data_IF_087593535494
#
_entry.id   IF_087593535494
#
_cell.length_a   1.000
_cell.length_b   1.000
_cell.length_c   1.000
_cell.angle_alpha   90.00
_cell.angle_beta   90.00
_cell.angle_gamma   90.00
#
_symmetry.space_group_name_H-M   'P 1'
#
loop_
_entity.id
_entity.type
_entity.pdbx_description
1 polymer ?
#
# COMPACT_ATOMS: atom_id res chain seq x y z
N UNK A 1 -17.46 -23.52 37.31
CA UNK A 1 -16.83 -23.33 35.64
C UNK A 1 -16.10 -22.36 34.86
N UNK A 2 -15.23 -22.21 34.95
CA UNK A 2 -14.25 -21.01 34.54
C UNK A 2 -14.64 -21.37 32.56
N UNK A 3 -15.53 -20.78 32.15
CA UNK A 3 -15.42 -21.22 29.95
C UNK A 3 -13.97 -21.15 29.52
N UNK A 4 -13.42 -22.26 29.55
CA UNK A 4 -11.58 -21.84 28.78
C UNK A 4 -12.34 -21.97 27.24
N UNK A 5 -12.12 -20.48 27.07
CA UNK A 5 -12.50 -19.92 26.02
C UNK A 5 -11.27 -19.46 25.49
N UNK A 6 -10.06 -20.51 25.62
CA UNK A 6 -8.63 -19.65 25.31
C UNK A 6 -8.31 -20.88 23.72
N UNK A 7 -8.27 -19.94 23.05
CA UNK A 7 -7.59 -20.62 21.81
C UNK A 7 -6.20 -20.57 22.27
N UNK A 8 -5.82 -21.99 21.86
CA UNK A 8 -3.93 -22.36 22.35
C UNK A 8 -3.59 -20.96 20.98
N UNK A 9 -1.93 -21.44 21.41
CA UNK A 9 -1.40 -19.62 20.71
C UNK A 9 -1.39 -20.32 19.12
N UNK A 10 -1.14 -21.46 18.80
CA UNK A 10 -1.34 -22.16 17.36
C UNK A 10 -2.79 -21.69 16.88
N UNK A 11 -3.97 -21.95 17.58
CA UNK A 11 -4.87 -21.13 16.75
C UNK A 11 -5.10 -19.94 17.05
N UNK A 12 -4.80 -19.27 17.36
CA UNK A 12 -4.80 -18.10 17.29
C UNK A 12 -3.77 -17.14 16.42
N UNK A 13 -2.66 -17.84 16.09
CA UNK A 13 -1.71 -17.51 14.54
C UNK A 13 -2.53 -18.26 13.88
N UNK A 14 -3.57 -18.83 13.52
CA UNK A 14 -3.95 -19.55 12.32
C UNK A 14 -5.30 -18.50 12.12
N UNK A 15 -5.83 -18.55 13.58
CA UNK A 15 -6.92 -17.02 13.06
C UNK A 15 -6.52 -15.76 12.76
N UNK A 16 -5.68 -15.20 12.89
CA UNK A 16 -5.15 -14.28 12.26
C UNK A 16 -4.22 -14.47 11.01
N UNK A 17 -4.03 -15.37 10.62
CA UNK A 17 -3.41 -15.63 9.01
C UNK A 17 -4.68 -15.63 8.40
N UNK A 18 -5.55 -15.64 8.53
CA UNK A 18 -6.96 -15.72 7.54
C UNK A 18 -7.42 -14.84 7.97
N UNK A 19 -7.77 -14.04 9.12
CA UNK A 19 -7.94 -13.04 9.05
C UNK A 19 -6.90 -11.91 8.07
N UNK A 20 -5.53 -12.16 8.19
CA UNK A 20 -4.83 -11.17 7.32
C UNK A 20 -4.89 -11.71 5.77
N UNK A 21 -5.31 -12.62 5.32
CA UNK A 21 -5.25 -12.72 3.90
C UNK A 21 -7.37 -12.73 3.49
N UNK A 22 -8.13 -12.53 4.51
CA UNK A 22 -9.22 -11.81 4.05
C UNK A 22 -8.84 -10.09 4.43
N UNK A 23 -8.14 -9.71 4.97
CA UNK A 23 -8.24 -8.52 4.75
C UNK A 23 -7.61 -7.79 3.17
N UNK A 24 -6.84 -8.61 2.82
CA UNK A 24 -5.74 -8.73 1.92
C UNK A 24 -6.60 -9.09 0.64
N UNK A 25 -7.46 -9.80 0.56
CA UNK A 25 -8.44 -10.44 -0.30
C UNK A 25 -9.45 -9.33 -0.54
N UNK A 26 -10.49 -8.56 0.44
CA UNK A 26 -10.50 -7.74 0.70
C UNK A 26 -10.15 -5.95 -0.39
N UNK A 27 -8.97 -6.37 0.34
CA UNK A 27 -8.51 -4.83 -0.45
C UNK A 27 -8.13 -4.95 -2.14
N UNK A 28 -7.96 -6.01 -2.38
CA UNK A 28 -7.16 -6.27 -3.98
C UNK A 28 -8.55 -6.33 -5.06
N UNK A 29 -9.87 -6.96 -4.21
CA UNK A 29 -10.85 -6.38 -5.05
C UNK A 29 -11.70 -5.30 -5.01
N UNK A 30 -11.15 -4.28 -3.88
CA UNK A 30 -11.71 -3.35 -4.02
C UNK A 30 -10.92 -1.98 -4.95
N UNK A 31 -9.52 -2.73 -5.05
CA UNK A 31 -8.64 -2.14 -5.69
C UNK A 31 -8.37 -2.61 -7.35
N UNK A 32 -9.29 -3.99 -7.35
CA UNK A 32 -9.79 -3.66 -8.95
C UNK A 32 -11.04 -3.67 -9.34
N UNK A 33 -11.47 -3.08 -8.35
CA UNK A 33 -13.15 -2.19 -9.02
C UNK A 33 -13.26 -1.46 -9.09
N UNK A 34 -12.34 -0.07 -8.07
CA UNK A 34 -12.11 0.89 -8.71
C UNK A 34 -10.62 1.21 -9.73
N UNK A 35 -10.00 0.35 -10.35
CA UNK A 35 -9.56 0.21 -11.58
C UNK A 35 -10.38 -0.02 -12.44
N UNK A 36 -11.22 -0.79 -12.76
CA UNK A 36 -12.30 -0.85 -13.71
C UNK A 36 -13.29 -0.12 -13.77
N UNK A 37 -13.80 0.38 -12.67
CA UNK A 37 -14.20 1.77 -12.93
C UNK A 37 -13.82 2.88 -13.44
N UNK A 38 -12.73 2.99 -12.64
CA UNK A 38 -11.64 4.26 -13.75
C UNK A 38 -11.51 3.90 -15.24
N UNK A 39 -11.09 2.89 -15.34
CA UNK A 39 -10.84 2.29 -16.89
C UNK A 39 -12.51 1.99 -17.77
N UNK A 40 -13.54 2.33 -17.31
CA UNK A 40 -14.91 2.86 -17.68
C UNK A 40 -15.27 4.16 -17.66
N UNK A 41 -14.32 4.87 -17.22
CA UNK A 41 -14.35 6.31 -17.50
C UNK A 41 -15.81 7.20 -16.40
N UNK A 42 -15.63 6.04 -15.19
CA UNK A 42 -16.52 6.93 -14.04
C UNK A 42 -15.67 8.05 -12.98
N UNK A 43 -16.30 8.79 -12.86
CA UNK A 43 -15.77 10.14 -11.83
C UNK A 43 -15.30 9.76 -10.92
N UNK A 44 -14.26 10.66 -10.17
CA UNK A 44 -13.76 10.46 -9.17
C UNK A 44 -14.55 10.85 -8.18
N UNK A 45 -15.97 11.35 -8.46
CA UNK A 45 -17.10 11.29 -7.97
C UNK A 45 -17.94 10.08 -7.17
N UNK A 46 -18.43 9.17 -8.67
CA UNK A 46 -18.67 8.34 -8.26
C UNK A 46 -18.30 7.39 -7.62
N UNK A 47 -16.56 7.69 -8.08
CA UNK A 47 -15.62 6.67 -6.97
C UNK A 47 -15.37 6.67 -5.61
N UNK A 48 -15.62 7.99 -4.87
CA UNK A 48 -15.15 8.63 -4.27
C UNK A 48 -14.91 7.79 -3.10
N UNK A 49 -16.51 7.02 -2.59
CA UNK A 49 -16.36 6.12 -1.15
C UNK A 49 -15.81 4.95 -1.59
N UNK A 50 -15.41 4.31 -2.64
CA UNK A 50 -14.16 3.65 -2.66
C UNK A 50 -12.93 3.84 -2.26
N UNK A 51 -12.73 4.83 -3.14
CA UNK A 51 -10.71 5.42 -3.30
C UNK A 51 -10.52 5.91 -1.56
N UNK A 52 -11.79 6.44 -0.90
CA UNK A 52 -11.85 7.15 0.50
C UNK A 52 -11.65 5.58 1.16
N UNK A 53 -12.31 4.59 1.19
CA UNK A 53 -12.33 3.29 2.12
C UNK A 53 -11.28 2.45 1.68
N UNK A 54 -10.12 2.58 0.42
CA UNK A 54 -9.08 1.58 0.07
C UNK A 54 -7.82 2.81 0.55
N UNK A 55 -7.84 4.00 0.80
CA UNK A 55 -6.75 5.08 1.16
C UNK A 55 -6.99 4.78 2.79
N UNK A 56 -8.31 4.74 3.34
CA UNK A 56 -8.72 4.94 4.99
C UNK A 56 -7.80 3.31 5.36
N UNK A 57 -8.23 2.19 4.91
CA UNK A 57 -7.58 0.86 4.80
C UNK A 57 -6.09 1.36 4.97
N UNK A 58 -5.36 1.74 3.65
CA UNK A 58 -4.10 1.96 3.67
C UNK A 58 -2.94 2.42 4.65
N UNK A 59 -3.58 3.62 5.09
CA UNK A 59 -2.85 4.23 5.99
C UNK A 59 -3.26 3.69 7.48
N UNK A 60 -4.42 3.11 7.69
CA UNK A 60 -4.36 2.92 9.10
C UNK A 60 -3.70 1.79 8.94
N UNK A 61 -3.11 0.65 8.15
CA UNK A 61 -2.24 -0.65 8.13
C UNK A 61 -0.77 0.10 8.26
N UNK A 62 -0.25 0.86 7.54
CA UNK A 62 0.57 1.57 7.31
C UNK A 62 1.04 2.60 9.13
N UNK A 63 -0.10 3.02 9.78
CA UNK A 63 0.03 3.87 10.50
C UNK A 63 0.11 2.52 11.80
N UNK A 64 -0.37 1.39 12.09
CA UNK A 64 -0.14 0.16 12.81
C UNK A 64 0.82 -0.92 12.70
N UNK A 65 1.53 -0.55 11.60
CA UNK A 65 2.63 -1.21 11.15
C UNK A 65 3.99 -0.69 12.14
N UNK A 66 3.83 0.73 11.48
CA UNK A 66 5.08 1.61 12.10
C UNK A 66 5.06 2.15 13.31
N UNK A 67 3.81 2.02 14.01
CA UNK A 67 3.79 1.89 15.56
C UNK A 67 3.93 0.72 16.58
N UNK A 68 3.95 -0.32 15.63
CA UNK A 68 4.40 -1.69 16.19
C UNK A 68 6.14 -1.75 15.85
N UNK A 69 6.19 -0.93 15.19
CA UNK A 69 8.23 -1.22 14.99
C UNK A 69 8.34 -2.31 13.69
N UNK A 70 7.14 -2.65 12.81
CA UNK A 70 7.08 -3.54 11.79
C UNK A 70 7.30 -2.73 10.67
N UNK A 71 8.12 -3.26 10.03
CA UNK A 71 8.39 -3.24 8.41
C UNK A 71 8.02 -4.42 7.34
N UNK A 72 7.93 -4.78 6.48
CA UNK A 72 7.90 -5.81 5.49
C UNK A 72 8.82 -6.90 5.83
N UNK A 73 8.76 -8.02 6.08
CA UNK A 73 9.30 -9.04 6.18
C UNK A 73 10.60 -9.42 5.26
N UNK A 74 10.02 -9.38 3.72
CA UNK A 74 11.04 -9.96 2.92
C UNK A 74 11.84 -8.16 2.09
N UNK A 75 11.70 -7.35 3.11
CA UNK A 75 12.07 -6.15 2.20
C UNK A 75 13.05 -5.19 3.05
N UNK A 76 13.86 -4.83 3.44
CA UNK A 76 14.73 -4.20 4.11
C UNK A 76 14.37 -2.57 3.95
N UNK A 77 14.04 -1.66 4.86
CA UNK A 77 13.82 -0.26 4.60
C UNK A 77 15.09 0.15 3.66
N UNK A 78 15.67 0.45 3.35
CA UNK A 78 16.76 0.38 2.52
C UNK A 78 16.38 1.99 1.18
N UNK A 79 17.25 2.69 0.89
CA UNK A 79 16.72 3.59 0.03
C UNK A 79 17.06 3.08 -2.01
N UNK A 80 17.86 2.23 -1.83
CA UNK A 80 17.92 1.42 -2.53
C UNK A 80 16.74 0.09 -2.84
N UNK A 81 16.09 -0.15 -2.30
CA UNK A 81 14.82 -1.07 -1.68
C UNK A 81 13.79 -0.22 -2.29
N UNK A 82 13.29 1.33 -1.46
CA UNK A 82 12.56 1.99 -1.90
C UNK A 82 12.49 2.33 -3.50
N UNK A 83 13.43 2.74 -4.16
CA UNK A 83 13.87 2.61 -5.06
C UNK A 83 13.03 1.95 -6.21
N UNK A 84 13.91 0.43 -5.65
CA UNK A 84 13.20 -0.58 -6.66
C UNK A 84 11.14 -0.89 -6.25
N UNK A 85 11.24 -0.62 -5.38
CA UNK A 85 9.60 -0.60 -4.80
C UNK A 85 9.11 0.16 -5.66
N UNK A 86 9.32 1.56 -5.86
CA UNK A 86 8.41 2.26 -6.41
C UNK A 86 8.08 2.34 -7.69
N UNK A 87 8.97 1.72 -8.16
CA UNK A 87 8.86 1.17 -9.81
C UNK A 87 7.74 0.18 -10.23
N UNK A 88 7.03 -0.63 -9.05
CA UNK A 88 5.88 -1.12 -9.41
C UNK A 88 4.42 -0.50 -9.60
N UNK A 89 4.55 0.74 -8.60
CA UNK A 89 3.12 1.25 -8.73
C UNK A 89 3.48 2.85 -9.58
N UNK A 90 4.36 2.77 -10.56
CA UNK A 90 4.75 3.69 -11.70
C UNK A 90 4.15 3.07 -13.27
N UNK A 91 4.67 1.60 -13.10
CA UNK A 91 4.31 1.05 -13.97
C UNK A 91 3.01 0.58 -14.69
N UNK A 92 2.68 0.43 -12.99
CA UNK A 92 0.58 0.09 -13.01
C UNK A 92 0.11 1.09 -13.43
N UNK A 93 0.09 2.50 -12.96
CA UNK A 93 -0.43 4.12 -13.73
C UNK A 93 0.55 4.22 -15.09
N UNK A 94 1.45 3.88 -15.80
CA UNK A 94 1.87 4.09 -17.28
C UNK A 94 0.87 3.09 -17.47
N UNK A 95 0.70 1.65 -17.57
CA UNK A 95 -0.19 0.96 -17.95
C UNK A 95 -1.82 1.64 -18.04
N UNK A 96 -1.94 1.89 -17.33
CA UNK A 96 -3.54 1.91 -16.69
C UNK A 96 -3.68 3.53 -17.75
N UNK A 97 -2.70 4.52 -17.64
CA UNK A 97 -2.96 5.61 -18.40
C UNK A 97 -2.81 5.59 -20.45
N UNK A 98 -1.70 4.40 -20.28
CA UNK A 98 -1.87 3.91 -21.95
C UNK A 98 -3.18 3.51 -22.52
N UNK A 99 -3.55 2.17 -21.52
CA UNK A 99 -4.87 1.80 -21.89
C UNK A 99 -6.11 2.95 -22.05
N UNK A 100 -6.16 3.81 -21.56
CA UNK A 100 -7.03 4.56 -21.08
C UNK A 100 -6.86 5.42 -22.28
N UNK A 101 -5.88 5.76 -22.71
CA UNK A 101 -5.77 6.74 -23.84
C UNK A 101 -5.73 6.19 -25.38
N UNK A 102 -5.31 4.74 -25.27
CA UNK A 102 -6.04 3.81 -26.72
C UNK A 102 -7.35 3.10 -26.63
N UNK A 103 -7.57 3.24 -25.43
CA UNK A 103 -9.47 2.15 -25.72
C UNK A 103 -10.46 3.09 -25.58
N UNK A 104 -10.04 4.14 -24.87
CA UNK A 104 -11.43 4.92 -24.56
C UNK A 104 -11.33 6.68 -25.28
N UNK A 105 -10.14 7.35 -25.22
CA UNK A 105 -9.91 8.35 -25.50
C UNK A 105 -9.35 8.61 -27.48
N UNK A 106 -9.30 7.06 -27.81
CA UNK A 106 -9.21 7.01 -29.14
C UNK A 106 -7.85 7.71 -29.99
N UNK A 107 -7.43 8.05 -28.63
CA UNK A 107 -5.62 8.93 -29.09
C UNK A 107 -4.28 7.96 -29.27
N UNK A 108 -3.73 8.46 -30.76
CA UNK A 108 -2.89 7.92 -30.99
C UNK A 108 -1.46 7.88 -29.78
N UNK A 109 -0.61 7.31 -29.48
CA UNK A 109 0.37 6.88 -28.18
C UNK A 109 1.31 8.09 -28.32
N UNK A 110 1.14 8.70 -29.43
CA UNK A 110 2.38 9.85 -29.78
C UNK A 110 1.67 11.03 -29.24
N UNK A 111 0.25 11.22 -29.47
CA UNK A 111 -0.18 12.65 -28.66
C UNK A 111 -0.03 12.29 -27.25
N UNK A 112 -0.44 11.18 -26.76
CA UNK A 112 -0.63 11.52 -25.11
C UNK A 112 0.91 10.71 -24.13
N UNK A 113 1.47 10.67 -25.11
CA UNK A 113 2.98 10.22 -24.99
C UNK A 113 3.47 11.07 -23.75
N UNK A 114 3.44 12.83 -23.75
CA UNK A 114 4.22 13.15 -22.57
C UNK A 114 3.36 13.06 -21.37
N UNK A 115 2.50 13.23 -21.78
CA UNK A 115 1.52 13.21 -20.54
C UNK A 115 1.35 11.82 -19.66
N UNK A 116 1.54 10.57 -20.18
CA UNK A 116 2.08 9.69 -20.12
C UNK A 116 3.02 9.44 -18.99
N UNK A 117 4.32 10.22 -20.24
CA UNK A 117 5.92 10.31 -19.30
C UNK A 117 5.57 10.67 -18.00
N UNK A 118 4.83 11.94 -17.81
CA UNK A 118 4.86 13.24 -16.67
C UNK A 118 3.99 12.10 -15.77
N UNK A 119 2.75 11.56 -15.98
CA UNK A 119 1.90 10.78 -15.23
C UNK A 119 2.97 9.50 -14.28
N UNK A 120 3.96 8.84 -15.43
CA UNK A 120 4.45 7.91 -14.40
C UNK A 120 5.57 8.57 -13.89
N UNK A 121 6.70 9.79 -14.20
CA UNK A 121 7.80 9.58 -13.76
C UNK A 121 7.06 10.78 -12.07
N UNK A 122 5.40 11.17 -11.95
CA UNK A 122 5.30 11.95 -10.84
C UNK A 122 4.95 10.82 -9.97
N UNK A 123 4.57 9.56 -10.26
CA UNK A 123 4.26 8.81 -9.87
C UNK A 123 5.18 8.32 -8.43
N UNK A 124 6.08 7.88 -9.57
CA UNK A 124 7.24 6.98 -9.21
C UNK A 124 7.88 8.14 -7.85
N UNK A 125 8.12 9.07 -8.41
CA UNK A 125 8.36 10.21 -7.12
C UNK A 125 7.82 10.59 -5.70
N UNK A 126 6.42 10.27 -6.18
CA UNK A 126 5.10 10.15 -4.97
C UNK A 126 5.39 9.40 -4.39
N UNK A 127 5.40 7.85 -5.11
CA UNK A 127 5.74 6.57 -4.17
C UNK A 127 7.33 6.55 -3.49
N UNK A 128 8.00 7.35 -4.19
CA UNK A 128 9.34 7.31 -3.24
C UNK A 128 9.65 7.89 -2.38
N UNK A 129 9.31 8.87 -2.45
CA UNK A 129 8.96 9.72 -1.34
C UNK A 129 8.56 9.71 0.07
N UNK A 130 7.02 8.74 -0.53
CA UNK A 130 6.40 8.31 0.77
C UNK A 130 7.04 7.41 1.56
N UNK A 131 7.46 6.25 0.43
CA UNK A 131 8.28 5.08 0.78
C UNK A 131 9.84 5.63 1.82
N UNK A 132 10.01 6.37 1.44
CA UNK A 132 11.49 7.29 2.43
C UNK A 132 10.78 8.07 3.61
N UNK A 133 9.37 8.84 3.61
CA UNK A 133 8.84 9.15 4.59
C UNK A 133 8.49 8.05 5.55
N UNK A 134 7.31 7.53 4.73
CA UNK A 134 7.59 5.93 6.10
C UNK A 134 9.07 5.14 6.43
N UNK A 135 10.28 4.99 5.97
CA UNK A 135 11.23 4.63 6.32
C UNK A 135 11.90 5.34 7.60
N UNK A 136 11.83 7.08 7.76
CA UNK A 136 11.97 7.74 8.80
C UNK A 136 11.09 7.52 9.60
N UNK A 137 10.41 7.77 9.43
CA UNK A 137 9.05 7.20 10.58
C UNK A 137 9.73 6.03 11.55
N UNK A 138 9.48 5.16 10.74
CA UNK A 138 9.79 3.85 10.83
C UNK A 138 11.35 3.40 11.90
N UNK A 139 12.32 3.85 11.39
CA UNK A 139 13.60 3.94 11.66
C UNK A 139 13.54 4.89 13.46
N UNK A 140 12.62 5.85 13.08
CA UNK A 140 12.67 6.45 14.76
C UNK A 140 11.77 5.79 15.54
N UNK A 141 10.69 5.20 15.56
CA UNK A 141 9.60 4.18 16.00
C UNK A 141 10.75 3.03 16.66
N UNK A 142 11.44 2.15 15.76
CA UNK A 142 11.62 1.54 16.01
C UNK A 142 13.57 1.51 17.50
N UNK A 143 13.90 2.57 17.43
CA UNK A 143 15.33 3.28 18.12
C UNK A 143 14.04 3.34 19.28
N UNK A 144 13.18 3.88 19.19
CA UNK A 144 12.36 4.10 20.46
C UNK A 144 11.87 2.62 21.43
N UNK A 145 11.63 1.88 20.61
CA UNK A 145 11.67 0.50 21.04
C UNK A 145 12.52 -0.32 21.83
N UNK A 146 13.94 -0.30 20.94
CA UNK A 146 14.98 -0.62 21.44
C UNK A 146 15.30 0.04 22.14
N UNK A 147 15.25 1.01 22.75
CA UNK A 147 15.95 2.05 24.14
C UNK A 147 14.76 1.41 25.47
N UNK A 148 13.28 1.28 25.01
CA UNK A 148 12.93 1.10 26.07
C UNK A 148 12.85 -0.31 26.50
N UNK A 149 12.96 -1.52 25.53
CA UNK A 149 14.08 -2.38 25.87
C UNK A 149 15.07 -2.59 27.06
N UNK A 150 15.81 -1.14 26.51
CA UNK A 150 17.44 -1.57 27.51
C UNK A 150 16.85 -1.23 28.55
N UNK A 151 15.79 0.09 29.04
CA UNK A 151 15.74 0.47 30.39
C UNK A 151 15.24 -0.35 31.11
N UNK A 152 14.04 -1.22 30.33
CA UNK A 152 13.26 -2.10 31.56
C UNK A 152 13.58 -3.38 31.69
N UNK A 153 15.52 -3.64 31.72
CA UNK A 153 16.54 -4.66 31.58
C UNK A 153 17.19 -4.44 32.33
N UNK A 154 17.56 -2.83 33.25
CA UNK A 154 18.52 -2.86 33.57
C UNK A 154 18.02 -2.49 35.45
#
# INVERSE_FOLDING_TARGET
MKSNKQLDEMQESRLLKIQEKGFWLVFWILFAAIFVQALIGMTLKEIAGEIVVLVAASIYIAAASLKNGLWTRNIQPTIKSNLATSIIPALILGVFWTIRSIVILDKSISESSVQIVIAVLSAYVVCFLMLEFLRRVYKHQREKLDDAEEEGKG
#
